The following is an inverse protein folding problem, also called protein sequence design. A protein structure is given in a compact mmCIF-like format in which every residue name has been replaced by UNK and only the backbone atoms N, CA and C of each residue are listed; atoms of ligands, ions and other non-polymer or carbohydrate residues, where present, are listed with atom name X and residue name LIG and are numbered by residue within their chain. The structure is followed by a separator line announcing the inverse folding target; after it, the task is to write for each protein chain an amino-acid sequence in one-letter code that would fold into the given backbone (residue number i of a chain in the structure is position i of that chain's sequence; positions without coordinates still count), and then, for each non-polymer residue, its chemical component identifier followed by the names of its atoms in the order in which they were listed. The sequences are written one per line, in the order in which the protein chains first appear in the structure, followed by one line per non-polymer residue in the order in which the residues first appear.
data_IF_419832291271
#
_entry.id   IF_419832291271
#
_cell.length_a   1.000
_cell.length_b   1.000
_cell.length_c   1.000
_cell.angle_alpha   90.00
_cell.angle_beta   90.00
_cell.angle_gamma   90.00
#
_symmetry.space_group_name_H-M   'P 1'
#
loop_
_entity.id
_entity.type
_entity.pdbx_description
1 polymer ?
#
# COMPACT_ATOMS: atom_id res chain seq x y z
N UNK A 1 7.48 4.32 4.66
CA UNK A 1 7.55 5.46 5.13
C UNK A 1 7.23 4.76 6.66
N UNK A 2 7.98 5.66 7.59
CA UNK A 2 8.78 5.44 9.18
C UNK A 2 7.29 5.42 9.46
N UNK A 3 6.84 4.34 10.46
CA UNK A 3 5.11 4.36 11.14
C UNK A 3 4.43 3.59 10.16
N UNK A 4 4.86 3.35 8.80
CA UNK A 4 3.71 2.63 7.94
C UNK A 4 3.51 1.27 7.99
N UNK A 5 2.80 0.45 7.73
CA UNK A 5 2.51 -0.95 7.95
C UNK A 5 3.73 -1.91 7.35
N UNK A 6 4.57 -1.52 6.22
CA UNK A 6 5.72 -1.68 5.73
C UNK A 6 6.93 -2.00 6.57
N UNK A 7 7.27 -1.22 7.17
CA UNK A 7 8.04 -0.96 8.25
C UNK A 7 7.38 -1.32 9.54
N UNK A 8 6.92 -1.16 10.41
CA UNK A 8 6.06 -2.19 11.51
C UNK A 8 6.09 -3.40 10.89
N UNK A 9 6.16 -3.75 9.97
CA UNK A 9 5.87 -5.27 9.97
C UNK A 9 7.59 -6.00 9.70
N UNK A 10 8.26 -4.76 8.92
CA UNK A 10 10.16 -5.32 8.80
C UNK A 10 11.13 -5.27 9.99
N UNK A 11 10.36 -4.30 10.75
CA UNK A 11 11.65 -4.46 11.73
C UNK A 11 11.74 -5.56 13.01
N UNK A 12 10.28 -6.19 13.29
CA UNK A 12 10.65 -7.45 14.13
C UNK A 12 11.36 -8.77 13.47
N UNK A 13 11.19 -8.53 12.02
CA UNK A 13 12.07 -9.32 11.11
C UNK A 13 13.28 -9.40 11.22
N UNK A 14 13.79 -8.32 11.09
CA UNK A 14 14.92 -7.76 10.62
C UNK A 14 15.45 -7.78 12.31
N UNK A 15 14.89 -7.49 13.33
CA UNK A 15 15.52 -8.03 14.71
C UNK A 15 15.86 -9.21 14.85
N UNK A 16 14.85 -10.17 14.67
CA UNK A 16 15.24 -11.41 15.06
C UNK A 16 16.19 -12.03 14.03
N UNK A 17 16.20 -11.43 12.98
CA UNK A 17 17.59 -12.00 12.09
C UNK A 17 18.88 -11.60 12.53
N UNK A 18 19.10 -10.30 13.04
CA UNK A 18 20.33 -9.82 13.92
C UNK A 18 20.43 -10.81 14.55
N UNK A 19 19.67 -11.41 15.35
CA UNK A 19 19.80 -12.92 16.48
C UNK A 19 20.32 -13.31 15.94
N UNK A 20 19.81 -14.23 14.56
CA UNK A 20 20.08 -15.49 14.02
C UNK A 20 21.66 -15.32 13.29
N UNK A 21 21.62 -14.20 13.30
CA UNK A 21 23.00 -14.03 11.93
C UNK A 21 24.08 -13.38 12.97
N UNK A 22 23.68 -13.04 13.39
CA UNK A 22 24.98 -12.07 14.51
C UNK A 22 25.38 -10.96 13.90
N UNK A 23 24.76 -10.56 12.93
CA UNK A 23 25.43 -9.20 12.74
C UNK A 23 24.29 -8.06 12.73
N UNK A 24 24.53 -6.94 12.31
CA UNK A 24 23.88 -5.91 12.50
C UNK A 24 23.51 -5.63 11.45
N UNK A 25 21.81 -5.52 11.44
CA UNK A 25 20.79 -5.21 9.90
C UNK A 25 20.05 -3.62 10.24
N UNK A 26 20.50 -2.23 9.38
CA UNK A 26 19.52 -1.69 9.32
C UNK A 26 18.11 -1.23 8.56
N UNK A 27 17.27 -0.60 9.11
CA UNK A 27 16.10 -0.66 8.50
C UNK A 27 16.49 0.96 8.14
N UNK A 28 16.01 1.22 6.65
CA UNK A 28 15.96 2.71 6.20
C UNK A 28 14.79 2.64 5.28
N UNK A 29 13.87 3.88 5.43
CA UNK A 29 12.73 4.08 4.86
C UNK A 29 12.49 5.19 3.74
N UNK A 30 12.56 4.70 2.48
CA UNK A 30 13.17 5.53 1.49
C UNK A 30 11.55 5.48 1.04
N UNK A 31 11.21 6.85 0.43
CA UNK A 31 9.23 6.86 0.36
C UNK A 31 9.46 7.51 -0.84
N UNK A 32 7.94 7.72 -1.38
CA UNK A 32 8.04 7.88 -2.89
C UNK A 32 7.31 7.41 -3.74
N UNK A 33 6.42 7.93 -4.75
CA UNK A 33 6.35 7.39 -6.11
C UNK A 33 5.48 6.06 -5.53
N UNK A 34 4.86 5.86 -4.66
CA UNK A 34 3.94 4.81 -4.34
C UNK A 34 4.78 3.60 -4.01
N UNK A 35 5.77 3.81 -2.76
CA UNK A 35 7.08 3.08 -3.06
C UNK A 35 8.13 2.41 -3.51
N UNK A 36 7.68 3.36 -5.45
CA UNK A 36 8.68 2.95 -6.13
C UNK A 36 10.08 3.52 -6.14
N UNK A 37 10.45 4.65 -5.45
CA UNK A 37 11.60 5.41 -5.22
C UNK A 37 12.08 3.97 -4.43
N UNK A 38 12.14 3.89 -3.05
CA UNK A 38 12.33 2.72 -2.40
C UNK A 38 12.56 0.85 -3.33
N UNK A 39 11.71 0.36 -3.71
CA UNK A 39 11.77 -0.42 -4.68
C UNK A 39 13.12 -0.33 -5.56
N UNK A 40 13.16 1.03 -6.48
CA UNK A 40 14.11 1.52 -7.55
C UNK A 40 15.56 0.97 -6.69
N UNK A 41 15.49 1.28 -5.79
CA UNK A 41 16.72 1.59 -4.89
C UNK A 41 16.98 0.32 -4.36
N UNK A 42 16.20 -0.36 -4.40
CA UNK A 42 16.54 -1.81 -4.02
C UNK A 42 17.20 -2.96 -4.91
N UNK A 43 16.16 -2.31 -6.40
CA UNK A 43 16.69 -3.04 -7.67
C UNK A 43 18.05 -2.84 -8.46
N UNK A 44 18.35 -1.53 -7.93
CA UNK A 44 19.89 -0.62 -8.28
C UNK A 44 21.19 -1.13 -7.13
N UNK A 45 20.76 -1.81 -6.16
CA UNK A 45 21.52 -2.33 -5.31
C UNK A 45 22.65 -3.70 -5.84
N UNK A 46 24.03 -3.87 -5.22
CA UNK A 46 24.50 -4.96 -5.71
C UNK A 46 23.98 -6.17 -5.55
N UNK A 47 23.96 -6.83 -6.32
CA UNK A 47 23.21 -8.11 -5.50
C UNK A 47 24.40 -9.40 -5.20
N UNK A 48 25.08 -8.47 -3.74
CA UNK A 48 25.78 -9.04 -2.72
C UNK A 48 24.81 -9.77 -1.75
N UNK A 49 23.99 -9.74 -1.77
CA UNK A 49 22.99 -10.00 -0.16
C UNK A 49 23.01 -9.42 1.21
N UNK A 50 23.57 -8.18 0.45
CA UNK A 50 24.07 -7.29 2.05
C UNK A 50 22.40 -5.95 1.81
N UNK A 51 21.82 -6.19 0.70
CA UNK A 51 20.96 -5.20 0.77
C UNK A 51 19.39 -6.12 0.03
N UNK A 52 18.43 -5.77 1.22
CA UNK A 52 17.42 -6.82 1.36
C UNK A 52 16.19 -6.01 0.95
N UNK A 53 14.98 -5.64 -0.14
CA UNK A 53 14.62 -4.81 -0.41
C UNK A 53 13.11 -5.21 0.34
N UNK A 54 12.34 -5.17 0.61
CA UNK A 54 10.99 -5.16 0.74
C UNK A 54 10.23 -4.78 -0.41
N UNK A 55 9.49 -5.88 -0.76
CA UNK A 55 8.79 -5.49 -2.19
C UNK A 55 6.94 -5.93 -2.06
N UNK A 56 6.27 -4.57 -2.92
CA UNK A 56 4.94 -4.69 -2.24
C UNK A 56 4.18 -4.96 -3.51
N UNK A 57 3.03 -4.91 -3.45
CA UNK A 57 2.04 -5.39 -4.67
C UNK A 57 2.58 -4.23 -5.49
N UNK A 58 2.47 -3.20 -5.67
CA UNK A 58 2.62 -1.78 -6.39
C UNK A 58 4.03 -2.10 -7.46
N UNK A 59 4.99 -3.26 -6.96
CA UNK A 59 6.03 -3.58 -8.01
C UNK A 59 5.17 -4.52 -9.30
N UNK A 60 3.97 -4.91 -9.17
CA UNK A 60 3.36 -5.64 -10.35
C UNK A 60 2.70 -4.78 -11.19
N UNK A 61 2.65 -3.56 -10.79
CA UNK A 61 1.95 -2.54 -12.04
C UNK A 61 2.22 -0.91 -12.17
N UNK A 62 3.22 -0.87 -11.09
CA UNK A 62 4.02 0.46 -11.46
C UNK A 62 4.75 0.63 -12.76
N UNK A 63 5.63 -0.66 -13.28
CA UNK A 63 5.65 -1.00 -13.94
C UNK A 63 5.42 -0.60 -15.53
N UNK A 64 3.64 -1.33 -15.61
CA UNK A 64 3.09 -1.25 -16.24
C UNK A 64 2.72 0.26 -16.81
N UNK A 65 2.62 1.08 -15.68
CA UNK A 65 2.46 2.22 -15.54
C UNK A 65 3.50 3.14 -16.02
N UNK A 66 5.03 2.86 -16.46
CA UNK A 66 5.93 3.60 -16.92
C UNK A 66 6.49 4.57 -15.91
N UNK A 67 6.07 4.43 -14.28
CA UNK A 67 6.24 5.21 -13.37
C UNK A 67 7.87 4.38 -12.65
N UNK A 68 7.93 3.21 -13.06
CA UNK A 68 9.78 2.63 -12.62
C UNK A 68 10.41 2.05 -13.52
N UNK A 69 11.64 1.89 -13.14
CA UNK A 69 12.32 1.41 -14.59
C UNK A 69 12.67 0.08 -13.82
N UNK A 70 12.14 -0.45 -13.15
CA UNK A 70 12.50 -2.30 -12.77
C UNK A 70 10.99 -2.82 -13.50
N UNK A 71 11.15 -4.67 -12.86
CA UNK A 71 10.18 -5.50 -13.03
C UNK A 71 10.08 -6.13 -11.58
N UNK A 72 9.13 -7.39 -11.18
CA UNK A 72 9.25 -7.67 -10.43
C UNK A 72 10.15 -8.82 -10.52
N UNK A 73 10.74 -9.37 -11.75
CA UNK A 73 11.59 -10.18 -12.17
C UNK A 73 13.52 -9.54 -11.80
N UNK A 74 13.15 -8.43 -11.81
CA UNK A 74 14.40 -7.72 -11.30
C UNK A 74 15.16 -8.34 -9.84
N UNK A 75 14.01 -8.84 -8.97
CA UNK A 75 14.60 -9.27 -7.75
C UNK A 75 14.41 -10.82 -7.42
N UNK A 76 15.60 -11.54 -6.39
CA UNK A 76 15.08 -12.80 -6.33
C UNK A 76 14.29 -12.86 -5.09
N UNK A 77 13.02 -13.59 -4.99
CA UNK A 77 12.14 -13.48 -3.59
C UNK A 77 12.70 -14.47 -2.80
N UNK A 78 12.76 -14.17 -1.38
CA UNK A 78 13.59 -14.79 -0.02
C UNK A 78 12.19 -15.90 0.81
N UNK A 79 10.81 -14.37 0.69
CA UNK A 79 10.14 -15.10 1.49
C UNK A 79 8.23 -13.97 1.32
N UNK A 80 7.64 -14.84 1.38
CA UNK A 80 6.16 -13.94 1.99
C UNK A 80 5.88 -13.06 3.14
N UNK A 81 6.49 -11.87 3.35
CA UNK A 81 6.04 -11.56 5.03
C UNK A 81 4.60 -11.25 5.21
N UNK A 82 3.88 -10.77 4.42
CA UNK A 82 2.50 -10.64 4.82
C UNK A 82 1.25 -11.01 3.13
N UNK A 83 0.15 -10.94 4.11
CA UNK A 83 -1.16 -11.05 3.17
C UNK A 83 -1.93 -10.04 3.65
N UNK A 84 -2.24 -8.99 2.62
CA UNK A 84 -3.27 -7.92 3.15
C UNK A 84 -4.37 -7.77 2.39
N UNK A 85 -5.79 -8.32 2.55
CA UNK A 85 -6.97 -8.29 2.40
C UNK A 85 -7.34 -6.71 1.84
N UNK A 86 -7.81 -6.09 0.96
CA UNK A 86 -8.44 -5.02 0.80
C UNK A 86 -9.66 -4.62 1.53
N UNK A 87 -9.59 -3.70 2.39
CA UNK A 87 -11.32 -3.48 3.35
C UNK A 87 -11.34 -2.13 3.49
N UNK A 88 -12.92 -1.94 3.00
CA UNK A 88 -13.79 -0.81 3.28
C UNK A 88 -14.23 -0.39 4.81
N UNK A 89 -13.81 0.38 5.10
CA UNK A 89 -14.46 1.11 6.58
C UNK A 89 -14.73 2.01 6.61
N UNK A 90 -16.13 2.13 7.66
CA UNK A 90 -16.87 3.64 7.56
C UNK A 90 -16.99 3.38 8.97
N UNK A 91 -17.34 4.91 9.62
CA UNK A 91 -17.70 4.99 11.09
C UNK A 91 -19.25 4.67 11.21
N UNK A 92 -18.99 4.35 12.54
CA UNK A 92 -19.77 3.47 13.25
C UNK A 92 -21.18 4.17 13.00
N UNK A 93 -21.46 5.20 13.05
CA UNK A 93 -22.60 6.20 12.68
C UNK A 93 -22.80 6.97 11.34
N UNK A 94 -22.27 6.57 10.72
CA UNK A 94 -22.16 6.08 9.21
C UNK A 94 -23.98 5.77 8.87
N UNK A 95 -24.64 6.47 7.19
CA UNK A 95 -26.10 6.30 7.24
C UNK A 95 -26.36 5.12 6.48
N UNK A 96 -25.02 4.68 6.95
CA UNK A 96 -25.21 2.94 5.93
C UNK A 96 -24.08 1.98 6.82
N UNK A 97 -24.66 0.59 7.38
CA UNK A 97 -24.17 -0.22 7.93
C UNK A 97 -23.60 -1.44 7.01
N UNK A 98 -24.03 -1.85 5.89
CA UNK A 98 -23.69 -2.89 4.88
C UNK A 98 -23.27 -2.60 4.02
N UNK A 99 -22.67 -3.09 2.73
CA UNK A 99 -22.26 -2.93 1.62
C UNK A 99 -23.50 -2.30 0.46
N UNK A 100 -24.24 -3.05 0.52
CA UNK A 100 -25.55 -2.74 0.16
C UNK A 100 -26.19 -1.47 0.22
N UNK A 101 -26.30 -1.45 1.34
CA UNK A 101 -27.25 0.37 1.81
C UNK A 101 -25.68 1.48 1.50
N UNK A 102 -24.38 0.94 1.54
CA UNK A 102 -23.50 1.99 1.16
C UNK A 102 -23.78 2.10 -0.61
N UNK A 103 -23.95 1.52 -1.07
CA UNK A 103 -23.99 0.79 -2.40
C UNK A 103 -25.42 1.90 -3.18
N UNK A 104 -25.78 1.45 -2.72
CA UNK A 104 -27.55 2.69 -2.78
C UNK A 104 -27.20 4.15 -2.00
N UNK A 105 -27.04 4.10 -0.93
CA UNK A 105 -26.60 5.67 -0.66
C UNK A 105 -25.86 6.67 -1.72
N UNK A 106 -24.20 5.84 -2.28
CA UNK A 106 -23.64 6.23 -2.85
C UNK A 106 -24.50 6.97 -4.34
N UNK A 107 -25.42 5.75 -4.72
CA UNK A 107 -25.95 6.04 -6.40
C UNK A 107 -27.10 7.21 -6.16
N UNK A 108 -27.57 7.53 -4.90
CA UNK A 108 -28.00 8.99 -4.45
C UNK A 108 -27.41 9.79 -4.44
N UNK A 109 -26.27 9.90 -4.41
CA UNK A 109 -25.35 10.84 -3.85
C UNK A 109 -23.71 10.92 -4.57
N UNK A 110 -23.84 11.05 -6.24
CA UNK A 110 -22.56 10.53 -6.50
C UNK A 110 -21.47 11.36 -6.52
N UNK A 111 -20.32 11.11 -6.20
CA UNK A 111 -19.17 11.84 -6.21
C UNK A 111 -19.24 12.36 -4.78
N UNK A 112 -20.23 12.47 -4.03
CA UNK A 112 -19.80 13.18 -2.73
C UNK A 112 -19.47 12.48 -1.74
N UNK A 113 -19.21 11.23 -1.68
CA UNK A 113 -19.20 10.43 -0.64
C UNK A 113 -16.85 10.19 -0.76
N UNK A 114 -16.53 10.77 0.45
CA UNK A 114 -14.92 10.26 0.17
C UNK A 114 -14.34 9.30 0.92
N UNK A 115 -13.25 9.33 0.09
CA UNK A 115 -12.74 7.69 0.32
C UNK A 115 -11.43 7.94 0.66
N UNK A 116 -10.62 7.75 1.87
CA UNK A 116 -9.75 7.74 2.29
C UNK A 116 -9.06 6.86 1.24
N UNK A 117 -7.71 7.38 0.76
CA UNK A 117 -6.73 6.22 0.29
C UNK A 117 -5.28 6.38 0.46
N UNK A 118 -3.78 5.29 0.17
CA UNK A 118 -2.45 5.88 0.29
C UNK A 118 -1.79 6.93 -0.52
N UNK A 119 -2.61 7.50 -1.39
CA UNK A 119 -1.91 8.29 -2.47
C UNK A 119 -2.65 7.78 -3.74
N UNK A 120 -2.51 9.13 -4.95
CA UNK A 120 -2.67 8.64 -6.37
C UNK A 120 -2.19 7.60 -6.76
N UNK A 121 -2.79 6.53 -8.11
CA UNK A 121 -1.82 5.84 -8.24
C UNK A 121 -1.28 4.64 -7.38
N UNK A 122 -1.56 4.09 -5.96
CA UNK A 122 -1.61 3.20 -5.19
C UNK A 122 -2.45 2.19 -5.37
N UNK A 123 -2.19 1.28 -4.68
CA UNK A 123 -3.14 -0.22 -4.63
C UNK A 123 -4.18 0.27 -4.10
N UNK A 124 -4.81 0.96 -3.18
CA UNK A 124 -5.85 1.59 -2.89
C UNK A 124 -6.86 2.27 -3.16
N UNK A 125 -5.97 3.21 -4.41
CA UNK A 125 -6.67 3.75 -5.18
C UNK A 125 -6.91 3.27 -6.25
N UNK A 126 -6.28 2.27 -6.88
CA UNK A 126 -6.94 1.30 -7.76
C UNK A 126 -8.05 0.21 -7.45
N UNK A 127 -8.43 -0.08 -5.66
CA UNK A 127 -9.18 -0.94 -5.31
C UNK A 127 -10.75 0.19 -5.52
N UNK A 128 -10.28 1.19 -5.16
CA UNK A 128 -11.45 2.49 -4.86
C UNK A 128 -11.63 2.17 -6.63
N UNK A 129 -11.05 2.71 -7.19
CA UNK A 129 -11.54 2.34 -8.63
C UNK A 129 -12.33 0.94 -9.34
N UNK A 130 -11.83 -0.15 -8.61
CA UNK A 130 -12.12 -1.14 -8.91
C UNK A 130 -13.88 -1.61 -8.65
N UNK A 131 -13.88 -0.67 -7.32
CA UNK A 131 -14.90 -0.53 -6.23
C UNK A 131 -16.09 0.37 -7.32
N UNK A 132 -15.72 1.56 -7.57
CA UNK A 132 -16.65 2.42 -8.47
C UNK A 132 -17.35 1.57 -9.84
N UNK A 133 -16.27 0.69 -10.19
CA UNK A 133 -16.48 -0.03 -11.90
C UNK A 133 -17.37 -0.66 -11.76
N UNK A 134 -17.23 -2.00 -10.51
CA UNK A 134 -17.82 -3.35 -10.46
C UNK A 134 -19.55 -2.70 -9.82
N UNK A 135 -19.32 -1.58 -8.78
CA UNK A 135 -20.56 -1.42 -8.08
C UNK A 135 -21.68 -0.05 -8.96
N UNK A 136 -21.08 0.53 -10.27
CA UNK A 136 -21.48 1.59 -10.89
C UNK A 136 -21.59 2.75 -10.24
N UNK A 137 -21.07 2.94 -9.25
CA UNK A 137 -21.06 3.99 -8.33
C UNK A 137 -20.01 5.20 -8.41
N UNK A 138 -20.22 6.72 -7.80
CA UNK A 138 -19.00 7.47 -8.01
C UNK A 138 -18.65 7.85 -6.70
N UNK A 139 -17.45 7.94 -6.39
CA UNK A 139 -16.89 7.93 -5.01
C UNK A 139 -15.91 9.26 -5.16
N UNK A 140 -15.38 9.77 -4.16
CA UNK A 140 -14.54 10.85 -3.83
C UNK A 140 -13.14 10.35 -3.70
N UNK A 141 -12.25 9.84 -4.47
CA UNK A 141 -10.60 9.64 -3.27
C UNK A 141 -10.00 10.62 -3.06
N UNK A 142 -9.92 10.83 -1.91
CA UNK A 142 -8.84 11.40 -1.00
C UNK A 142 -7.63 10.57 -0.75
N UNK A 143 -6.27 11.29 -1.06
CA UNK A 143 -4.82 11.14 -0.94
C UNK A 143 -4.52 11.35 0.45
N UNK A 144 -4.31 10.69 1.13
CA UNK A 144 -3.20 10.37 2.56
C UNK A 144 -1.72 10.13 2.55
N UNK A 145 -0.74 10.27 3.20
CA UNK A 145 0.48 10.17 3.19
C UNK A 145 1.37 8.79 3.71
N UNK A 146 0.19 8.45 4.63
CA UNK A 146 0.21 7.32 5.41
C UNK A 146 -1.28 6.55 5.72
N UNK A 147 -1.68 5.22 6.42
CA UNK A 147 -2.73 4.85 6.41
C UNK A 147 -2.94 5.51 8.11
N UNK A 148 -2.21 5.70 8.50
CA UNK A 148 -2.37 5.98 9.67
C UNK A 148 -3.32 7.09 10.19
N UNK A 149 -3.12 8.64 9.17
CA UNK A 149 -3.63 9.80 9.06
C UNK A 149 -5.25 9.50 8.54
N UNK A 150 -5.69 8.22 7.87
CA UNK A 150 -6.64 8.22 7.23
C UNK A 150 -7.37 7.93 8.42
N UNK A 151 -7.17 7.00 9.71
CA UNK A 151 -8.16 6.88 10.90
C UNK A 151 -8.69 8.09 11.51
N UNK A 152 -7.41 8.87 11.79
CA UNK A 152 -7.71 10.16 12.02
C UNK A 152 -8.94 11.08 11.56
N UNK A 153 -8.97 10.87 10.36
CA UNK A 153 -9.91 12.11 9.16
C UNK A 153 -11.18 11.50 8.63
N UNK A 154 -11.67 10.60 9.47
CA UNK A 154 -13.07 9.55 9.08
C UNK A 154 -13.69 9.82 10.46
#
# INVERSE_FOLDING_TARGET
GAGGRTHLMTRPLVANAEEILGVPMRVENITGGAGGVGMTEGANAEPDGYTLTTITVEATFLPHLGLVPFSYRDFEPIMQIAFDPATLSVRKDAPYQTIEAFIEYVKEHPGEVRVGNGGAGGIWHLATAALEQAADIELTPVAFDAAQKRRESC
#
